data_IF_677996129320
#
_entry.id   IF_677996129320
#
_cell.length_a   1.000
_cell.length_b   1.000
_cell.length_c   1.000
_cell.angle_alpha   90.00
_cell.angle_beta   90.00
_cell.angle_gamma   90.00
#
_symmetry.space_group_name_H-M   'P 1'
#
loop_
_entity.id
_entity.type
_entity.pdbx_description
1 polymer ?
#
# COMPACT_ATOMS: atom_id res chain seq x y z
N UNK A 1 15.09 16.87 -2.80
CA UNK A 1 15.69 15.83 -1.59
C UNK A 1 14.19 15.33 -0.80
N UNK A 2 13.42 14.35 -1.35
CA UNK A 2 12.43 14.19 -0.63
C UNK A 2 11.51 12.45 -0.78
N UNK A 3 11.54 12.31 0.05
CA UNK A 3 10.83 10.82 0.11
C UNK A 3 11.60 9.65 -0.49
N UNK A 4 11.77 8.68 0.08
CA UNK A 4 12.44 7.24 0.08
C UNK A 4 10.43 7.23 0.18
N UNK A 5 9.46 6.66 -1.02
CA UNK A 5 8.64 6.20 -0.58
C UNK A 5 8.24 5.01 0.22
N UNK A 6 7.51 5.46 1.08
CA UNK A 6 7.63 4.12 2.55
C UNK A 6 6.52 3.05 2.09
N UNK A 7 5.84 3.14 1.39
CA UNK A 7 5.19 2.17 0.48
C UNK A 7 5.55 1.47 -0.52
N UNK A 8 7.11 2.00 -1.21
CA UNK A 8 7.70 1.64 -2.17
C UNK A 8 8.43 -0.17 -2.00
N UNK A 9 9.38 0.38 -1.00
CA UNK A 9 10.31 -0.30 -0.30
C UNK A 9 9.93 -1.55 -0.05
N UNK A 10 9.17 -1.59 1.21
CA UNK A 10 7.91 -3.23 1.26
C UNK A 10 7.36 -3.44 0.29
N UNK A 11 6.81 -2.83 -1.12
CA UNK A 11 6.10 -4.00 -2.30
C UNK A 11 7.67 -4.20 -3.13
N UNK A 12 8.58 -3.69 -3.08
CA UNK A 12 9.73 -4.32 -3.90
C UNK A 12 10.48 -5.15 -2.94
N UNK A 13 10.71 -5.14 -1.90
CA UNK A 13 11.19 -6.65 -1.51
C UNK A 13 10.44 -7.57 -1.26
N UNK A 14 9.26 -7.45 -1.79
CA UNK A 14 8.03 -8.79 -2.05
C UNK A 14 8.08 -9.49 -2.85
N UNK A 15 8.49 -8.79 -3.97
CA UNK A 15 8.18 -9.19 -5.36
C UNK A 15 9.61 -10.23 -5.61
N UNK A 16 10.55 -9.96 -5.31
CA UNK A 16 11.96 -10.97 -5.42
C UNK A 16 11.58 -12.36 -5.20
N UNK A 17 10.60 -12.28 -4.24
CA UNK A 17 10.31 -14.09 -3.57
C UNK A 17 9.08 -14.28 -4.57
N UNK A 18 8.68 -14.19 -5.66
CA UNK A 18 7.86 -14.48 -6.61
C UNK A 18 8.25 -14.98 -7.79
N UNK A 19 9.68 -15.45 -7.78
CA UNK A 19 9.60 -16.14 -9.13
C UNK A 19 9.13 -17.45 -9.28
N UNK A 20 8.40 -17.75 -10.33
CA UNK A 20 7.15 -18.52 -10.71
C UNK A 20 8.10 -19.99 -10.45
N UNK A 21 8.56 -20.30 -9.61
CA UNK A 21 8.82 -22.26 -9.28
C UNK A 21 8.08 -22.58 -7.84
N UNK A 22 6.57 -23.08 -8.42
CA UNK A 22 6.57 -24.24 -6.98
C UNK A 22 7.68 -24.44 -6.47
N UNK A 23 8.04 -23.95 -5.92
CA UNK A 23 9.57 -24.36 -4.42
C UNK A 23 8.94 -24.89 -3.47
N UNK A 24 9.04 -26.06 -2.84
CA UNK A 24 8.77 -26.21 -1.60
C UNK A 24 8.87 -25.25 -0.23
N UNK A 25 7.64 -25.72 0.71
CA UNK A 25 7.74 -25.13 1.76
C UNK A 25 9.17 -24.58 2.31
N UNK A 26 9.84 -23.91 2.18
CA UNK A 26 10.60 -23.31 2.90
C UNK A 26 10.34 -22.83 4.19
N UNK A 27 10.73 -22.61 5.29
CA UNK A 27 10.19 -22.80 6.66
C UNK A 27 10.32 -20.78 6.60
N UNK A 28 8.64 -20.50 7.45
CA UNK A 28 8.38 -18.95 7.21
C UNK A 28 9.81 -18.02 7.79
N UNK A 29 10.19 -16.94 6.91
CA UNK A 29 11.39 -16.66 7.00
C UNK A 29 11.31 -15.76 8.69
N UNK A 30 12.21 -16.17 9.33
CA UNK A 30 12.24 -15.47 10.60
C UNK A 30 12.31 -14.04 10.51
N UNK A 31 12.02 -13.18 11.31
CA UNK A 31 12.09 -11.41 11.33
C UNK A 31 13.47 -11.25 11.10
N UNK A 32 14.36 -12.04 11.88
CA UNK A 32 15.90 -11.42 12.25
C UNK A 32 16.73 -11.96 10.25
N UNK A 33 15.87 -12.56 9.31
CA UNK A 33 15.99 -13.13 8.27
C UNK A 33 15.51 -12.08 7.00
N UNK A 34 15.10 -11.10 7.34
CA UNK A 34 14.43 -9.85 6.44
C UNK A 34 15.46 -9.25 6.24
N UNK A 35 16.44 -9.65 5.14
CA UNK A 35 17.16 -8.54 4.34
C UNK A 35 17.29 -7.63 3.46
N UNK A 36 17.57 -6.53 3.24
CA UNK A 36 17.32 -5.83 2.18
C UNK A 36 18.17 -5.98 1.42
N UNK A 37 18.32 -6.76 0.19
CA UNK A 37 19.05 -6.97 -0.63
C UNK A 37 19.74 -6.01 -1.46
N UNK A 38 19.14 -4.66 -1.65
CA UNK A 38 20.12 -3.30 -1.91
C UNK A 38 18.93 -2.21 -1.74
N UNK A 39 19.87 -1.66 -0.75
CA UNK A 39 19.17 0.00 -0.58
C UNK A 39 19.65 0.48 -1.38
N UNK A 40 19.34 0.88 -2.78
CA UNK A 40 19.57 2.10 -3.40
C UNK A 40 18.65 3.04 -2.69
N UNK A 41 19.55 4.24 -2.51
CA UNK A 41 18.38 5.81 -2.48
C UNK A 41 17.67 6.09 -3.27
N UNK A 42 16.13 5.68 -3.64
CA UNK A 42 15.33 5.98 -4.79
C UNK A 42 15.32 7.53 -4.47
N UNK A 43 15.58 8.73 -5.29
CA UNK A 43 15.81 10.43 -5.18
C UNK A 43 13.96 10.09 -6.64
N UNK A 44 12.92 10.65 -6.07
CA UNK A 44 12.58 11.09 -7.28
C UNK A 44 12.79 11.63 -8.47
N UNK A 45 12.99 11.59 -9.50
CA UNK A 45 13.66 12.00 -10.67
C UNK A 45 13.36 13.56 -10.62
N UNK A 46 14.72 14.31 -11.48
CA UNK A 46 14.92 15.45 -11.29
C UNK A 46 13.36 15.76 -12.64
N UNK A 47 12.84 17.00 -11.88
CA UNK A 47 11.23 17.09 -12.81
C UNK A 47 10.19 17.17 -11.93
N UNK A 48 10.15 16.30 -11.22
CA UNK A 48 9.44 15.91 -10.41
C UNK A 48 9.48 16.67 -8.81
N UNK A 49 8.67 18.03 -8.80
CA UNK A 49 8.81 18.82 -7.55
C UNK A 49 7.18 19.20 -6.94
N UNK A 50 7.08 18.75 -5.61
CA UNK A 50 6.04 18.84 -4.63
C UNK A 50 5.29 17.78 -4.98
N UNK A 51 5.82 16.70 -4.64
CA UNK A 51 4.46 15.15 -4.37
C UNK A 51 4.81 14.96 -2.80
N UNK A 52 3.22 14.75 -2.58
CA UNK A 52 2.61 14.44 -1.53
C UNK A 52 2.04 13.04 -1.97
N UNK A 53 3.27 11.64 -1.85
CA UNK A 53 2.30 10.44 -2.25
C UNK A 53 1.78 9.78 -0.92
N UNK A 54 0.99 9.23 -1.64
CA UNK A 54 -0.17 8.47 -0.68
C UNK A 54 0.04 7.33 -0.26
N UNK A 55 -0.10 6.38 -1.92
CA UNK A 55 0.21 5.36 -2.14
C UNK A 55 0.87 5.05 -3.26
N UNK A 56 1.00 3.60 -3.39
CA UNK A 56 1.96 3.16 -4.41
C UNK A 56 2.04 1.53 -4.83
N UNK A 57 2.43 1.16 -5.62
CA UNK A 57 2.32 -0.36 -6.28
C UNK A 57 3.38 -0.85 -7.11
N UNK A 58 3.97 -2.12 -7.66
CA UNK A 58 5.37 -2.30 -8.38
C UNK A 58 4.08 -3.57 -9.61
N UNK A 59 5.04 -3.40 -10.49
CA UNK A 59 4.24 -4.08 -11.59
C UNK A 59 5.01 -5.25 -11.92
N UNK A 60 4.47 -6.67 -12.62
CA UNK A 60 5.61 -7.66 -12.77
C UNK A 60 7.00 -6.92 -13.35
N UNK A 61 7.04 -6.34 -14.12
CA UNK A 61 8.28 -5.99 -15.23
C UNK A 61 8.99 -4.74 -14.11
N UNK A 62 8.70 -4.73 -12.65
CA UNK A 62 9.22 -3.74 -12.23
C UNK A 62 8.96 -2.27 -12.28
N UNK A 63 8.39 -1.21 -12.99
CA UNK A 63 7.41 -0.44 -12.90
C UNK A 63 6.74 0.17 -11.71
N UNK A 64 7.20 1.40 -11.65
CA UNK A 64 6.14 1.55 -9.96
C UNK A 64 5.21 2.56 -10.26
N UNK A 65 4.43 2.26 -9.67
CA UNK A 65 3.35 3.79 -9.78
C UNK A 65 2.85 4.16 -8.06
N UNK A 66 2.61 5.14 -8.34
CA UNK A 66 2.51 6.26 -7.11
C UNK A 66 1.13 7.32 -6.96
N UNK A 67 0.43 6.98 -5.78
CA UNK A 67 -0.25 8.15 -5.79
C UNK A 67 -0.31 9.64 -5.50
N UNK A 68 0.03 10.30 -6.10
CA UNK A 68 0.31 11.61 -5.77
C UNK A 68 -0.77 12.77 -5.77
N UNK A 69 -0.77 12.64 -4.02
CA UNK A 69 -2.23 13.26 -3.44
C UNK A 69 -1.96 14.91 -3.27
N UNK A 70 -0.88 15.61 -3.97
CA UNK A 70 -0.65 16.91 -4.06
C UNK A 70 -1.37 17.97 -4.17
N UNK A 71 -1.95 19.18 -4.13
CA UNK A 71 -3.01 19.73 -4.00
C UNK A 71 -2.86 20.28 -5.43
N UNK A 72 -1.57 20.31 -6.21
CA UNK A 72 -1.52 21.06 -7.02
C UNK A 72 -1.28 20.11 -8.38
N UNK A 73 -0.73 19.02 -8.23
CA UNK A 73 0.19 17.85 -9.07
C UNK A 73 -0.77 16.53 -8.71
N UNK A 74 -2.41 16.58 -8.35
CA UNK A 74 -2.68 14.92 -8.37
C UNK A 74 -2.85 14.43 -9.75
N UNK A 75 -2.05 13.55 -9.94
CA UNK A 75 -1.49 12.82 -10.34
C UNK A 75 -1.22 11.06 -9.93
N UNK A 76 -1.48 10.10 -10.72
CA UNK A 76 -0.27 8.88 -10.96
C UNK A 76 0.76 9.19 -11.53
N UNK A 77 1.58 9.15 -10.86
CA UNK A 77 3.25 8.78 -11.12
C UNK A 77 3.84 7.58 -11.52
N UNK A 78 4.56 6.96 -12.85
CA UNK A 78 4.79 5.64 -13.40
C UNK A 78 6.01 5.80 -13.48
N UNK A 79 7.39 5.40 -13.02
CA UNK A 79 8.54 5.41 -12.55
C UNK A 79 8.80 3.41 -13.80
N UNK A 80 9.38 3.48 -14.68
CA UNK A 80 10.06 2.05 -14.83
C UNK A 80 11.15 1.45 -13.89
N UNK A 81 11.67 0.10 -14.34
CA UNK A 81 12.13 -0.69 -13.17
C UNK A 81 13.76 0.30 -13.05
N UNK A 82 14.40 0.90 -13.96
CA UNK A 82 15.33 1.99 -13.70
C UNK A 82 15.64 3.03 -12.66
N UNK A 83 14.08 3.41 -12.29
CA UNK A 83 13.43 4.61 -11.09
C UNK A 83 13.41 5.82 -12.27
N UNK A 84 13.84 5.83 -13.48
CA UNK A 84 13.35 7.00 -14.43
C UNK A 84 12.27 7.39 -14.61
N UNK A 85 11.38 8.94 -14.88
CA UNK A 85 10.62 8.77 -14.90
C UNK A 85 9.75 8.27 -16.52
N UNK A 86 8.63 7.25 -16.39
CA UNK A 86 8.43 6.90 -17.27
C UNK A 86 6.53 7.71 -17.72
N UNK A 87 5.85 8.67 -16.90
CA UNK A 87 4.57 8.93 -17.77
C UNK A 87 4.01 9.70 -16.21
N UNK A 88 3.50 10.76 -16.08
CA UNK A 88 2.48 11.11 -15.46
C UNK A 88 1.14 11.21 -15.92
N UNK A 89 0.02 10.71 -15.00
CA UNK A 89 -1.65 10.49 -15.81
C UNK A 89 -2.33 11.80 -14.51
N UNK A 90 -2.76 12.64 -15.07
CA UNK A 90 -3.64 13.77 -14.23
C UNK A 90 -5.05 12.98 -14.05
N UNK A 91 -5.31 13.57 -12.35
CA UNK A 91 -6.66 13.35 -12.02
C UNK A 91 -7.23 14.62 -11.38
N UNK A 92 -8.98 14.95 -11.78
CA UNK A 92 -9.48 16.04 -11.54
C UNK A 92 -9.41 16.13 -9.70
N UNK A 93 -9.37 14.96 -9.41
CA UNK A 93 -8.84 14.89 -7.61
C UNK A 93 -7.94 14.42 -7.02
N UNK A 94 -7.63 14.54 -5.90
CA UNK A 94 -6.35 13.65 -5.60
C UNK A 94 -6.77 12.32 -5.42
N UNK A 95 -5.76 11.43 -5.86
CA UNK A 95 -5.97 10.26 -5.84
C UNK A 95 -5.00 9.69 -4.57
N UNK A 96 -5.82 9.02 -3.36
CA UNK A 96 -5.34 8.11 -2.40
C UNK A 96 -4.65 7.29 -1.95
N UNK A 97 -4.75 6.29 -2.96
CA UNK A 97 -4.09 4.71 -3.21
C UNK A 97 -4.13 4.16 -4.35
N UNK A 98 -2.83 3.64 -4.37
CA UNK A 98 -3.20 2.72 -6.01
C UNK A 98 -2.86 1.14 -5.74
N UNK A 99 -3.42 0.15 -6.64
CA UNK A 99 -3.35 -1.12 -6.30
C UNK A 99 -2.87 -2.12 -7.63
N UNK A 100 -2.23 -2.73 -8.05
CA UNK A 100 -2.48 -3.26 -9.33
C UNK A 100 -3.26 -4.55 -9.66
N UNK A 101 -3.87 -4.29 -10.53
CA UNK A 101 -5.28 -5.15 -10.65
C UNK A 101 -4.70 -6.37 -12.23
N UNK A 102 -3.40 -5.88 -13.11
CA UNK A 102 -3.14 -6.46 -14.17
C UNK A 102 -2.08 -5.97 -14.48
N UNK A 103 -1.46 -6.56 -15.54
CA UNK A 103 -0.18 -5.70 -15.97
C UNK A 103 0.66 -4.49 -17.05
N UNK A 104 -0.87 -3.41 -16.71
CA UNK A 104 -0.79 -2.17 -17.44
C UNK A 104 -2.17 -1.79 -16.61
N UNK A 105 -3.07 -2.26 -15.37
CA UNK A 105 -4.06 -1.26 -15.21
C UNK A 105 -4.26 -1.16 -13.61
N UNK A 106 -4.39 -0.22 -13.01
CA UNK A 106 -4.45 -0.08 -11.58
C UNK A 106 -6.02 0.71 -11.48
N UNK A 107 -6.16 0.17 -9.78
CA UNK A 107 -7.39 0.72 -9.48
C UNK A 107 -7.00 1.77 -8.50
N UNK A 108 -7.32 2.68 -8.11
CA UNK A 108 -7.09 3.85 -7.69
C UNK A 108 -7.93 4.54 -6.91
N UNK A 109 -8.19 5.04 -5.61
CA UNK A 109 -9.04 5.73 -4.69
C UNK A 109 -9.15 7.29 -4.86
N UNK A 110 -10.46 7.68 -4.75
CA UNK A 110 -10.50 9.19 -5.09
C UNK A 110 -11.50 9.51 -3.62
N UNK A 111 -11.17 10.54 -3.08
CA UNK A 111 -11.49 10.84 -1.71
C UNK A 111 -13.09 11.13 -1.40
N UNK A 112 -12.93 12.81 -2.29
CA UNK A 112 -14.00 13.34 -2.44
C UNK A 112 -14.96 13.02 -3.55
N UNK A 113 -14.20 12.08 -4.41
CA UNK A 113 -14.67 11.22 -5.59
C UNK A 113 -16.19 10.31 -5.01
N UNK A 114 -15.28 9.84 -4.05
CA UNK A 114 -16.23 8.48 -3.33
C UNK A 114 -16.18 7.34 -4.04
N UNK A 115 -14.92 7.50 -5.17
CA UNK A 115 -15.15 6.19 -6.70
C UNK A 115 -13.87 5.55 -6.46
N UNK A 116 -13.54 4.72 -7.32
CA UNK A 116 -12.83 3.57 -7.65
C UNK A 116 -12.45 4.11 -8.91
N UNK A 117 -11.47 4.90 -9.80
CA UNK A 117 -10.97 4.59 -10.85
C UNK A 117 -9.89 3.12 -11.60
N UNK A 118 -10.33 2.53 -12.06
CA UNK A 118 -9.35 1.38 -12.90
C UNK A 118 -8.97 2.06 -14.12
N UNK A 119 -7.75 2.61 -14.38
CA UNK A 119 -6.54 3.22 -15.33
C UNK A 119 -5.72 2.05 -16.08
N UNK A 120 -6.09 1.72 -17.31
CA UNK A 120 -5.18 1.39 -18.15
C UNK A 120 -3.78 2.72 -18.01
N UNK A 121 -2.75 2.12 -17.84
CA UNK A 121 -1.51 3.24 -17.42
C UNK A 121 -0.97 2.90 -19.11
N UNK A 122 -1.25 2.08 -19.79
CA UNK A 122 -0.59 1.84 -20.95
C UNK A 122 -0.88 3.36 -21.72
N UNK A 123 -2.38 3.88 -22.16
CA UNK A 123 -3.01 4.59 -22.53
C UNK A 123 -3.41 5.49 -21.38
N UNK A 124 -3.06 5.07 -20.39
CA UNK A 124 -3.16 7.06 -19.91
C UNK A 124 -5.49 6.94 -19.52
N UNK A 125 -5.66 6.14 -19.41
CA UNK A 125 -7.00 6.36 -19.89
C UNK A 125 -7.61 5.84 -18.47
N UNK A 126 -8.65 6.14 -17.79
CA UNK A 126 -9.82 5.60 -16.94
C UNK A 126 -10.57 4.66 -17.93
N UNK A 127 -10.40 3.51 -17.91
CA UNK A 127 -11.58 2.31 -18.45
C UNK A 127 -12.56 1.48 -17.79
N UNK A 128 -12.70 2.36 -16.47
CA UNK A 128 -14.33 2.45 -15.65
C UNK A 128 -13.74 3.10 -14.45
N UNK A 129 -15.20 3.44 -13.93
CA UNK A 129 -15.35 4.02 -12.84
C UNK A 129 -16.35 2.94 -11.81
N UNK A 130 -16.13 3.07 -10.85
CA UNK A 130 -16.91 2.21 -9.99
C UNK A 130 -17.24 2.74 -8.59
N UNK A 131 -18.60 3.59 -8.51
CA UNK A 131 -19.31 4.21 -7.04
C UNK A 131 -19.21 3.42 -5.84
N UNK A 132 -18.68 4.08 -4.86
CA UNK A 132 -18.57 3.65 -3.89
C UNK A 132 -19.45 3.97 -2.86
N UNK A 133 -20.39 5.20 -3.14
CA UNK A 133 -21.24 6.27 -2.08
C UNK A 133 -20.39 6.41 -0.84
N UNK A 134 -19.43 5.98 -0.53
CA UNK A 134 -18.30 6.04 0.65
C UNK A 134 -17.42 7.12 0.47
N UNK A 135 -16.52 7.90 1.36
CA UNK A 135 -15.14 7.97 1.07
C UNK A 135 -14.73 7.08 1.29
N UNK A 136 -13.45 6.49 0.70
CA UNK A 136 -12.74 5.85 -0.08
C UNK A 136 -11.32 6.52 0.37
N UNK A 137 -10.50 5.36 1.00
CA UNK A 137 -8.47 5.42 1.66
C UNK A 137 -8.24 4.51 1.45
N UNK A 138 -7.36 3.33 1.41
CA UNK A 138 -6.64 2.22 1.19
C UNK A 138 -7.18 1.60 0.62
N UNK A 139 -6.68 0.98 -0.83
CA UNK A 139 -6.85 0.02 -1.62
C UNK A 139 -6.42 -1.23 -2.01
N UNK A 140 -6.67 -2.32 -1.86
CA UNK A 140 -5.51 -3.65 -2.19
C UNK A 140 -6.40 -5.01 -3.12
N UNK A 141 -5.68 -5.44 -3.84
CA UNK A 141 -6.27 -6.30 -5.00
C UNK A 141 -5.80 -7.83 -4.69
N UNK A 142 -6.49 -8.66 -4.47
CA UNK A 142 -6.06 -10.03 -4.43
C UNK A 142 -6.98 -11.13 -4.59
N UNK A 143 -6.79 -12.05 -5.23
CA UNK A 143 -8.11 -13.30 -5.68
C UNK A 143 -9.21 -12.26 -6.45
N UNK A 144 -8.78 -11.37 -7.40
CA UNK A 144 -9.54 -10.93 -8.88
C UNK A 144 -10.30 -10.00 -7.75
N UNK A 145 -10.07 -9.04 -6.54
CA UNK A 145 -10.84 -8.64 -5.57
C UNK A 145 -10.59 -7.44 -5.17
N UNK A 146 -11.30 -6.70 -5.13
CA UNK A 146 -10.72 -4.90 -4.72
C UNK A 146 -11.50 -5.17 -3.25
N UNK A 147 -10.28 -4.81 -2.08
CA UNK A 147 -10.55 -4.34 -1.14
C UNK A 147 -10.18 -2.73 -0.26
N UNK A 148 -10.98 -2.55 -0.20
CA UNK A 148 -11.49 -1.44 0.14
C UNK A 148 -12.08 -0.70 1.34
N UNK A 149 -11.12 0.55 1.98
CA UNK A 149 -11.55 0.79 3.48
C UNK A 149 -12.18 2.14 3.04
N UNK A 150 -13.09 2.06 3.82
CA UNK A 150 -13.98 3.36 3.84
C UNK A 150 -14.37 3.85 4.71
N UNK A 151 -15.00 5.06 4.86
CA UNK A 151 -14.97 6.15 6.08
C UNK A 151 -16.49 4.93 6.97
N UNK A 152 -16.68 5.54 8.04
CA UNK A 152 -17.66 5.20 9.14
C UNK A 152 -16.93 3.46 9.28
N UNK A 153 -15.67 3.20 9.20
CA UNK A 153 -15.10 2.01 9.91
C UNK A 153 -15.26 0.94 9.15
N UNK A 154 -15.99 1.12 7.64
CA UNK A 154 -16.07 -0.02 6.73
C UNK A 154 -14.88 -0.54 5.55
N UNK A 155 -14.86 -2.08 6.12
CA UNK A 155 -14.34 -2.13 4.84
C UNK A 155 -14.91 -3.18 3.81
N UNK A 156 -14.78 -2.82 2.37
CA UNK A 156 -15.88 -3.80 1.67
C UNK A 156 -14.81 -4.13 0.52
N UNK A 157 -15.29 -5.72 0.37
CA UNK A 157 -14.66 -6.36 -0.97
C UNK A 157 -15.47 -6.34 -1.53
N UNK A 158 -15.30 -6.03 -2.70
CA UNK A 158 -15.38 -5.92 -4.36
C UNK A 158 -15.10 -6.47 -5.45
N UNK A 159 -15.93 -7.19 -6.20
CA UNK A 159 -15.50 -7.46 -7.74
C UNK A 159 -15.01 -6.45 -8.67
N UNK A 160 -14.96 -6.44 -9.59
CA UNK A 160 -14.47 -4.95 -10.48
C UNK A 160 -15.45 -5.22 -11.32
N UNK A 161 -16.50 -4.99 -11.54
CA UNK A 161 -17.79 -4.70 -11.81
C UNK A 161 -18.39 -3.82 -10.73
N UNK A 162 -17.61 -3.82 -9.52
CA UNK A 162 -18.32 -2.73 -8.33
C UNK A 162 -19.45 -3.73 -7.57
N UNK A 163 -19.77 -5.26 -7.64
CA UNK A 163 -20.72 -5.62 -6.73
C UNK A 163 -19.94 -6.07 -5.41
N UNK A 164 -20.43 -5.60 -4.29
CA UNK A 164 -20.14 -6.05 -2.87
C UNK A 164 -19.87 -7.54 -2.91
N UNK A 165 -18.97 -8.51 -2.65
CA UNK A 165 -18.99 -9.48 -2.21
C UNK A 165 -18.63 -9.93 -0.67
N UNK A 166 -18.27 -8.81 0.35
CA UNK A 166 -17.94 -8.98 1.66
C UNK A 166 -18.14 -7.32 1.94
N UNK A 167 -18.90 -7.06 3.35
CA UNK A 167 -18.33 -5.88 4.24
C UNK A 167 -17.85 -6.14 5.41
N UNK A 168 -17.07 -5.52 5.80
CA UNK A 168 -16.49 -5.73 7.49
C UNK A 168 -16.72 -4.11 8.20
N UNK A 169 -17.53 -4.21 9.08
CA UNK A 169 -18.26 -2.93 9.64
C UNK A 169 -18.15 -2.98 10.91
N UNK A 170 -16.64 -3.60 11.67
CA UNK A 170 -16.69 -4.15 13.07
C UNK A 170 -15.02 -3.87 13.31
N UNK A 171 -14.41 -2.83 12.45
CA UNK A 171 -13.18 -2.79 11.89
C UNK A 171 -12.65 -1.56 13.05
N UNK A 172 -12.04 -0.75 13.17
CA UNK A 172 -11.42 0.57 13.63
C UNK A 172 -11.24 1.47 12.81
N UNK A 173 -10.86 2.86 12.41
CA UNK A 173 -10.78 3.49 11.34
C UNK A 173 -9.71 3.62 10.62
N UNK A 174 -9.53 1.98 9.69
CA UNK A 174 -8.99 1.90 8.95
C UNK A 174 -8.73 2.66 7.90
N UNK A 175 -7.46 3.00 7.55
CA UNK A 175 -6.69 3.99 6.23
C UNK A 175 -6.07 3.12 5.54
N UNK A 176 -5.31 2.25 5.88
CA UNK A 176 -4.70 1.52 4.87
C UNK A 176 -4.81 -0.29 5.09
N UNK A 177 -4.95 -1.07 3.91
CA UNK A 177 -5.03 -2.56 4.49
C UNK A 177 -4.30 -2.74 3.90
N UNK A 178 -4.48 -4.61 3.85
CA UNK A 178 -2.94 -5.55 3.09
C UNK A 178 -3.71 -6.46 3.52
N UNK A 179 -4.46 -7.38 2.14
CA UNK A 179 -5.77 -8.45 2.55
C UNK A 179 -4.98 -9.76 2.27
N UNK A 180 -4.91 -10.80 3.04
CA UNK A 180 -4.57 -12.58 2.53
C UNK A 180 -5.82 -13.06 2.04
N UNK A 181 -5.78 -14.38 1.89
CA UNK A 181 -7.19 -15.27 1.90
C UNK A 181 -8.09 -15.23 3.03
N UNK A 182 -7.08 -14.78 4.48
CA UNK A 182 -7.87 -15.40 5.89
C UNK A 182 -8.09 -14.43 6.62
N UNK A 183 -6.75 -13.03 6.38
CA UNK A 183 -7.07 -12.12 7.11
C UNK A 183 -6.14 -10.74 6.83
N UNK A 184 -6.64 -9.94 7.42
CA UNK A 184 -6.77 -8.51 6.77
C UNK A 184 -6.09 -7.81 7.88
N UNK A 185 -4.66 -7.02 7.34
CA UNK A 185 -3.72 -6.15 8.48
C UNK A 185 -4.24 -4.60 8.08
N UNK A 186 -4.10 -3.82 9.07
CA UNK A 186 -5.04 -2.34 8.57
C UNK A 186 -3.98 -1.30 9.81
N UNK A 187 -3.67 -0.47 8.85
CA UNK A 187 -3.60 0.94 9.78
C UNK A 187 -4.26 1.86 10.14
N UNK A 188 -4.50 2.30 11.24
CA UNK A 188 -5.64 3.38 11.52
C UNK A 188 -5.08 4.78 11.63
N UNK A 189 -5.14 5.81 11.52
CA UNK A 189 -5.07 7.43 11.13
C UNK A 189 -5.27 8.10 12.51
N UNK A 190 -3.90 8.35 13.05
CA UNK A 190 -4.24 8.83 14.23
C UNK A 190 -3.92 7.91 15.95
N UNK A 191 -4.07 6.97 15.27
CA UNK A 191 -3.76 6.23 16.11
C UNK A 191 -2.37 5.55 16.50
N UNK A 192 -1.77 4.70 17.47
CA UNK A 192 -0.34 4.24 17.78
C UNK A 192 -0.57 2.82 17.73
N UNK A 193 -1.25 2.24 16.83
CA UNK A 193 -1.05 0.65 16.66
C UNK A 193 -1.44 -0.19 14.96
N UNK A 194 -1.44 -1.12 14.85
CA UNK A 194 -1.35 -1.82 13.48
C UNK A 194 -2.07 -2.83 14.37
N UNK A 195 -3.21 -2.98 13.52
CA UNK A 195 -4.28 -4.55 13.46
C UNK A 195 -4.24 -5.45 13.08
N UNK A 196 -4.48 -6.77 12.91
CA UNK A 196 -4.44 -8.11 12.39
C UNK A 196 -6.16 -8.64 12.47
N UNK A 197 -6.95 -8.86 11.92
CA UNK A 197 -8.45 -9.61 11.85
C UNK A 197 -8.85 -10.36 11.10
N UNK A 198 -9.32 -11.27 11.28
CA UNK A 198 -9.91 -12.06 9.96
C UNK A 198 -10.72 -11.52 8.95
N UNK A 199 -11.21 -11.93 8.00
CA UNK A 199 -12.14 -11.87 7.13
C UNK A 199 -13.43 -11.32 7.76
N UNK A 200 -13.97 -11.75 8.92
CA UNK A 200 -15.33 -11.25 9.64
C UNK A 200 -15.05 -10.39 10.59
N UNK A 201 -13.82 -9.61 10.78
CA UNK A 201 -13.76 -8.32 11.70
C UNK A 201 -13.25 -9.10 13.27
N UNK A 202 -12.93 -10.29 13.54
CA UNK A 202 -12.52 -10.84 14.58
C UNK A 202 -10.81 -10.60 14.69
N UNK A 203 -10.65 -9.58 15.37
CA UNK A 203 -9.07 -9.33 15.88
C UNK A 203 -8.39 -10.52 16.21
N UNK A 204 -7.20 -10.93 15.60
CA UNK A 204 -6.33 -11.80 16.04
C UNK A 204 -5.45 -11.10 16.71
N UNK A 205 -4.85 -9.71 16.68
CA UNK A 205 -3.71 -9.25 17.04
C UNK A 205 -3.85 -7.93 16.92
N UNK A 206 -3.10 -7.20 17.76
CA UNK A 206 -3.22 -5.34 17.76
C UNK A 206 -1.53 -5.28 18.36
N UNK A 207 -0.75 -4.92 17.16
CA UNK A 207 0.93 -4.35 17.81
C UNK A 207 0.70 -3.07 18.09
N UNK A 208 0.66 -2.74 19.13
CA UNK A 208 1.10 -1.16 19.92
C UNK A 208 2.25 -0.34 19.41
N UNK A 209 2.48 1.14 18.27
CA UNK A 209 3.20 1.10 17.87
C UNK A 209 4.01 2.64 18.97
N UNK A 210 4.60 3.22 19.17
CA UNK A 210 4.92 4.67 20.12
C UNK A 210 4.06 5.75 19.66
N UNK A 211 3.65 6.87 20.23
CA UNK A 211 2.85 7.53 20.14
C UNK A 211 3.31 8.81 18.73
N UNK A 212 4.42 8.75 19.19
CA UNK A 212 4.80 9.93 17.43
C UNK A 212 5.64 8.83 16.45
N UNK A 213 4.56 7.46 15.99
CA UNK A 213 5.18 6.49 14.97
C UNK A 213 3.90 7.10 13.39
N UNK A 214 2.74 7.41 13.72
CA UNK A 214 2.08 7.52 13.18
C UNK A 214 1.63 6.21 11.71
N UNK A 215 1.60 4.64 12.31
CA UNK A 215 1.92 4.11 11.24
C UNK A 215 0.58 4.23 10.20
N UNK A 216 1.29 3.92 9.05
CA UNK A 216 0.45 4.56 7.68
C UNK A 216 0.32 3.64 6.43
N UNK A 217 1.33 3.50 5.56
CA UNK A 217 0.93 2.53 4.77
C UNK A 217 1.05 1.41 5.85
N UNK A 218 0.81 -0.04 4.74
CA UNK A 218 1.02 -1.57 5.21
C UNK A 218 1.15 -1.96 4.07
N UNK A 219 2.10 -3.68 4.53
CA UNK A 219 2.18 -4.41 3.22
C UNK A 219 2.03 -5.95 3.95
N UNK A 220 1.94 -6.73 3.67
CA UNK A 220 2.68 -8.02 4.18
C UNK A 220 3.49 -9.25 3.52
N UNK A 221 4.29 -9.81 3.66
CA UNK A 221 4.51 -10.95 3.05
C UNK A 221 4.13 -12.34 2.71
N UNK A 222 4.47 -13.16 2.07
CA UNK A 222 4.50 -14.62 1.82
C UNK A 222 4.23 -15.07 3.25
N UNK A 223 5.05 -14.60 4.05
CA UNK A 223 5.16 -15.39 5.56
C UNK A 223 3.77 -15.08 6.15
N UNK A 224 3.20 -13.89 5.77
CA UNK A 224 2.58 -13.04 6.61
C UNK A 224 3.11 -11.63 7.57
N UNK A 225 4.14 -11.63 7.48
CA UNK A 225 5.35 -10.83 8.36
C UNK A 225 4.59 -9.22 7.66
N UNK A 226 4.20 -8.69 8.66
CA UNK A 226 3.96 -6.95 8.43
C UNK A 226 5.22 -5.68 8.31
N UNK A 227 5.05 -5.53 7.07
CA UNK A 227 5.75 -4.04 6.70
C UNK A 227 4.90 -2.73 7.09
N UNK A 228 5.24 -1.68 7.76
CA UNK A 228 4.63 -0.69 8.60
C UNK A 228 5.20 0.55 8.09
N UNK A 229 4.75 1.31 7.50
CA UNK A 229 5.87 2.93 7.31
C UNK A 229 5.13 3.62 8.70
N UNK A 230 5.63 4.51 8.77
CA UNK A 230 5.58 5.12 10.44
C UNK A 230 6.12 6.73 10.27
N UNK A 231 4.97 7.44 9.34
CA UNK A 231 5.14 8.75 8.92
C UNK A 231 6.35 9.58 9.44
N UNK A 232 5.54 9.47 10.83
CA UNK A 232 6.37 11.15 11.44
C UNK A 232 7.76 10.57 12.42
N UNK A 233 8.11 8.96 12.24
CA UNK A 233 8.95 8.69 12.88
C UNK A 233 10.32 8.39 12.20
N UNK A 234 10.44 8.89 10.59
CA UNK A 234 11.05 8.09 9.27
C UNK A 234 11.23 6.65 9.67
N UNK A 235 10.75 5.91 9.60
CA UNK A 235 11.11 4.60 10.04
C UNK A 235 10.26 3.63 9.13
N UNK A 236 10.37 2.39 8.92
CA UNK A 236 9.73 1.22 8.36
C UNK A 236 10.06 0.16 9.63
N UNK A 237 9.15 -0.33 9.92
CA UNK A 237 9.46 -1.18 11.02
C UNK A 237 8.55 -2.71 10.32
N UNK A 238 8.87 -4.04 10.41
CA UNK A 238 8.41 -5.36 10.16
C UNK A 238 8.27 -5.80 11.40
N UNK A 239 6.80 -6.03 11.44
CA UNK A 239 6.00 -6.95 12.42
C UNK A 239 5.86 -8.54 12.17
N UNK A 240 6.16 -9.47 12.85
CA UNK A 240 5.73 -11.09 12.37
C UNK A 240 4.46 -10.98 12.58
N UNK A 241 4.68 -12.17 11.38
CA UNK A 241 3.60 -12.28 11.38
C UNK A 241 1.97 -13.01 12.40
N UNK A 242 2.56 -13.51 13.90
CA UNK A 242 2.05 -13.53 14.87
C UNK A 242 1.34 -12.48 15.93
N UNK A 243 2.01 -11.11 15.31
CA UNK A 243 2.04 -9.64 15.85
C UNK A 243 2.63 -9.39 17.35
N UNK A 244 3.39 -10.59 17.99
CA UNK A 244 4.49 -10.34 18.98
C UNK A 244 5.72 -9.45 18.76
N UNK A 245 6.37 -9.83 17.81
CA UNK A 245 7.81 -9.37 17.75
C UNK A 245 7.62 -8.00 16.40
N UNK A 246 8.66 -7.25 16.30
CA UNK A 246 9.01 -6.44 15.28
C UNK A 246 10.61 -6.02 15.43
N UNK A 247 10.96 -5.57 14.19
CA UNK A 247 12.39 -4.60 14.25
C UNK A 247 12.26 -3.30 13.59
N UNK A 248 13.26 -2.15 13.45
CA UNK A 248 12.92 -1.37 12.70
C UNK A 248 13.69 -1.92 11.86
N UNK A 249 13.47 -1.76 10.41
CA UNK A 249 14.16 -2.50 8.87
C UNK A 249 14.86 -1.37 8.06
N UNK A 250 14.18 -0.15 8.44
CA UNK A 250 14.72 1.51 8.09
C UNK A 250 14.36 2.66 9.00
N UNK A 251 15.21 3.06 9.20
CA UNK A 251 15.69 4.33 9.48
C UNK A 251 15.61 5.89 8.63
N UNK A 252 15.77 6.92 9.94
CA UNK A 252 16.60 8.40 9.18
C UNK A 252 17.88 7.79 8.98
N UNK A 253 18.77 7.41 9.82
CA UNK A 253 20.26 6.59 9.42
C UNK A 253 20.06 6.07 7.45
N UNK A 254 18.91 5.56 6.84
CA UNK A 254 18.88 5.15 5.56
C UNK A 254 18.73 5.97 4.61
N UNK A 255 18.26 6.92 5.08
CA UNK A 255 17.87 8.35 4.56
C UNK A 255 16.44 8.68 4.59
N UNK A 256 15.56 7.88 5.20
CA UNK A 256 14.36 8.48 5.58
C UNK A 256 14.21 9.54 5.40
N UNK A 257 13.76 10.23 5.03
CA UNK A 257 13.58 11.98 5.88
C UNK A 257 11.75 12.57 5.20
N UNK A 258 11.10 13.19 6.15
CA UNK A 258 9.58 13.56 6.37
C UNK A 258 10.43 14.60 5.90
N UNK A 259 9.14 15.52 4.99
CA UNK A 259 9.22 16.99 4.26
C UNK A 259 7.91 17.51 4.61
#
# INVERSE_FOLDING_TARGET
>A
MIEVNFSLQTKLALRKDKQGQELLISSPKSISEIELSKLSLFHIPKGISECMIKGCDVFEDGRIVFADFSFNNKRLVVLNADYSLNKEIPFDERPIDVTIVESNTVAVTLFEMKDIHIVDVRSSKIIRTIALNKKCYGIYFTGGKLNVCLEQNVMKTIDLSGNTLKTISQMGPATYCSVTNDLVYYSVYGCDAVYCCDLNGNVQWKFSCSKSDFPNGIAHDASGNVFVTCRDANKVIVIASNGKESRILLSSGDGLQNR
#
